data_IF_722417182836
#
_entry.id   IF_722417182836
#
_cell.length_a   1.000
_cell.length_b   1.000
_cell.length_c   1.000
_cell.angle_alpha   90.00
_cell.angle_beta   90.00
_cell.angle_gamma   90.00
#
_symmetry.space_group_name_H-M   'P 1'
#
loop_
_entity.id
_entity.type
_entity.pdbx_description
1 polymer ?
#
# COMPACT_ATOMS: atom_id res chain seq x y z
N UNK A 1 24.09 -75.45 -48.35
CA UNK A 1 25.23 -74.03 -47.66
C UNK A 1 24.35 -72.61 -47.84
N UNK A 2 24.97 -72.35 -46.47
CA UNK A 2 25.10 -70.51 -46.10
C UNK A 2 23.70 -69.92 -46.40
N UNK A 3 23.40 -69.38 -44.75
CA UNK A 3 23.11 -67.92 -44.08
C UNK A 3 21.52 -67.77 -44.40
N UNK A 4 21.16 -66.75 -43.52
CA UNK A 4 21.60 -66.66 -41.80
C UNK A 4 20.06 -65.77 -41.33
N UNK A 5 19.61 -66.12 -40.36
CA UNK A 5 19.04 -65.56 -39.45
C UNK A 5 19.13 -63.51 -40.08
N UNK A 6 17.49 -62.73 -39.78
CA UNK A 6 17.49 -61.88 -39.20
C UNK A 6 16.11 -61.51 -39.45
N UNK A 7 15.37 -61.84 -38.58
CA UNK A 7 14.62 -60.52 -37.75
C UNK A 7 13.53 -59.56 -38.14
N UNK A 8 12.47 -60.12 -38.12
CA UNK A 8 10.99 -59.77 -37.35
C UNK A 8 10.60 -58.34 -38.30
N UNK A 9 9.69 -58.23 -38.68
CA UNK A 9 8.65 -56.93 -38.70
C UNK A 9 8.28 -56.53 -37.73
N UNK A 10 8.04 -55.27 -37.74
CA UNK A 10 7.41 -53.69 -36.73
C UNK A 10 8.62 -53.47 -35.98
N UNK A 11 8.80 -52.01 -36.24
CA UNK A 11 8.46 -50.87 -35.77
C UNK A 11 9.02 -49.60 -36.36
N UNK A 12 7.92 -48.71 -36.91
CA UNK A 12 7.99 -47.81 -38.08
C UNK A 12 7.34 -46.38 -37.08
N UNK A 13 8.10 -45.83 -36.06
CA UNK A 13 7.80 -44.65 -35.40
C UNK A 13 8.48 -44.45 -33.89
N UNK A 14 9.42 -44.10 -34.40
CA UNK A 14 10.64 -43.88 -33.41
C UNK A 14 11.45 -43.01 -33.39
N UNK A 15 11.24 -41.94 -34.53
CA UNK A 15 12.14 -40.75 -34.61
C UNK A 15 11.69 -39.38 -35.52
N UNK A 16 10.57 -39.38 -34.96
CA UNK A 16 9.69 -37.74 -35.30
C UNK A 16 9.13 -37.49 -33.55
N UNK A 17 9.59 -38.20 -32.46
CA UNK A 17 9.13 -37.10 -31.36
C UNK A 17 10.14 -37.59 -30.53
N UNK A 18 11.02 -36.45 -30.95
CA UNK A 18 12.45 -35.44 -30.08
C UNK A 18 12.44 -33.94 -30.01
N UNK A 19 11.78 -33.40 -30.83
CA UNK A 19 10.99 -32.11 -30.89
C UNK A 19 9.76 -31.63 -30.39
N UNK A 20 9.16 -32.02 -29.47
CA UNK A 20 7.69 -31.30 -29.22
C UNK A 20 8.06 -31.75 -27.31
N UNK A 21 9.53 -31.01 -26.94
CA UNK A 21 9.42 -31.28 -25.38
C UNK A 21 9.95 -29.76 -24.88
N UNK A 22 10.06 -28.49 -25.95
CA UNK A 22 9.63 -27.39 -25.35
C UNK A 22 8.36 -27.14 -24.50
N UNK A 23 7.80 -27.63 -23.82
CA UNK A 23 6.41 -27.22 -23.40
C UNK A 23 6.64 -25.45 -23.02
N UNK A 24 6.04 -24.86 -23.69
CA UNK A 24 6.17 -23.15 -23.38
C UNK A 24 5.36 -23.43 -22.33
N UNK A 25 6.20 -23.52 -20.91
CA UNK A 25 5.86 -23.00 -19.49
C UNK A 25 4.97 -21.49 -19.69
N UNK A 26 3.92 -21.07 -19.63
CA UNK A 26 3.45 -19.83 -20.00
C UNK A 26 3.96 -19.36 -18.81
N UNK A 27 4.66 -18.07 -17.90
CA UNK A 27 4.75 -17.63 -16.41
C UNK A 27 3.68 -17.15 -16.53
N UNK A 28 2.80 -17.71 -15.37
CA UNK A 28 1.52 -16.78 -14.74
C UNK A 28 2.40 -15.63 -14.16
N UNK A 29 2.74 -14.58 -14.72
CA UNK A 29 3.11 -13.23 -14.22
C UNK A 29 1.78 -12.93 -14.00
N UNK A 30 1.14 -12.86 -12.60
CA UNK A 30 0.48 -11.90 -12.04
C UNK A 30 0.72 -10.78 -12.51
N UNK A 31 -0.55 -9.40 -12.41
CA UNK A 31 -0.29 -7.64 -12.72
C UNK A 31 0.40 -7.13 -11.52
N UNK A 32 1.92 -7.21 -11.78
CA UNK A 32 2.14 -6.50 -10.46
C UNK A 32 1.51 -4.54 -11.08
N UNK A 33 0.32 -4.72 -9.92
CA UNK A 33 0.02 -3.30 -9.59
C UNK A 33 0.50 -2.49 -9.34
N UNK A 34 1.42 -1.80 -10.01
CA UNK A 34 1.87 -0.55 -9.37
C UNK A 34 0.90 0.36 -9.28
N UNK A 35 1.18 1.49 -8.35
CA UNK A 35 0.34 2.21 -7.87
C UNK A 35 0.38 3.42 -9.53
N UNK A 36 -1.02 3.09 -9.88
CA UNK A 36 -1.75 3.68 -10.83
C UNK A 36 -3.16 4.90 -10.41
N UNK A 37 -2.43 5.49 -8.91
CA UNK A 37 -3.81 6.57 -8.71
C UNK A 37 -4.18 7.45 -9.40
N UNK A 38 -5.29 7.46 -10.02
CA UNK A 38 -6.13 8.69 -10.11
C UNK A 38 -6.19 10.06 -9.04
N UNK A 39 -6.17 11.18 -9.04
CA UNK A 39 -6.29 12.28 -8.37
C UNK A 39 -7.34 11.63 -7.12
N UNK A 40 -6.85 12.20 -5.84
CA UNK A 40 -7.29 11.42 -4.92
C UNK A 40 -8.60 12.21 -4.60
N UNK A 41 -9.51 11.40 -4.29
CA UNK A 41 -10.70 11.53 -4.02
C UNK A 41 -11.10 13.58 -3.21
N UNK A 42 -12.43 13.70 -3.22
CA UNK A 42 -12.31 15.05 -2.58
C UNK A 42 -12.13 14.95 -0.78
N UNK A 43 -11.91 15.92 -0.32
CA UNK A 43 -11.50 16.01 1.09
C UNK A 43 -12.88 14.93 1.87
N UNK A 44 -13.90 15.78 1.62
CA UNK A 44 -14.78 15.01 2.41
C UNK A 44 -15.48 13.46 2.31
N UNK A 45 -15.23 13.26 0.99
CA UNK A 45 -15.31 11.88 0.43
C UNK A 45 -14.08 11.45 0.99
N UNK A 46 -13.00 11.29 0.77
CA UNK A 46 -11.88 10.94 1.86
C UNK A 46 -12.13 10.32 3.32
N UNK A 47 -12.38 11.92 3.98
CA UNK A 47 -13.04 11.97 5.34
C UNK A 47 -14.32 10.20 5.58
N UNK A 48 -15.06 10.41 5.02
CA UNK A 48 -16.08 9.40 5.18
C UNK A 48 -15.38 8.04 4.82
N UNK A 49 -14.84 7.68 4.00
CA UNK A 49 -13.73 6.07 3.46
C UNK A 49 -12.90 6.09 4.57
N UNK A 50 -12.28 6.98 5.03
CA UNK A 50 -10.93 6.65 6.18
C UNK A 50 -11.96 6.62 7.06
N UNK A 51 -10.90 5.63 8.41
CA UNK A 51 -10.98 5.18 9.15
C UNK A 51 -10.66 5.83 10.12
N UNK A 52 -9.25 7.11 10.17
CA UNK A 52 -8.72 7.65 11.01
C UNK A 52 -8.72 9.05 10.48
N UNK A 53 -8.57 10.32 10.69
CA UNK A 53 -8.18 11.32 9.95
C UNK A 53 -7.59 12.37 10.98
N UNK A 54 -6.34 12.68 10.64
CA UNK A 54 -6.08 13.57 12.10
C UNK A 54 -4.95 14.30 11.29
N UNK A 55 -4.28 15.35 11.94
CA UNK A 55 -2.74 16.04 12.05
C UNK A 55 -2.22 15.26 13.05
N UNK A 56 -0.64 15.73 12.90
CA UNK A 56 0.20 15.67 13.81
C UNK A 56 1.82 15.65 13.17
N UNK A 57 2.58 15.79 13.94
CA UNK A 57 3.99 15.07 14.05
C UNK A 57 4.61 13.92 14.42
N UNK A 58 5.38 13.58 13.08
CA UNK A 58 6.18 12.69 13.11
C UNK A 58 7.48 12.45 14.34
N UNK A 59 6.94 11.75 15.33
CA UNK A 59 8.12 11.41 16.36
C UNK A 59 8.66 10.31 15.99
N UNK A 60 8.51 9.37 15.37
CA UNK A 60 9.91 8.27 14.87
C UNK A 60 9.44 7.82 13.84
N UNK A 61 10.00 6.93 12.79
CA UNK A 61 9.74 5.84 12.38
C UNK A 61 10.57 4.53 12.23
N UNK A 62 10.28 3.56 12.36
CA UNK A 62 10.75 2.15 12.45
C UNK A 62 10.61 1.31 11.31
N UNK A 63 10.83 0.89 10.44
CA UNK A 63 11.20 -0.26 9.54
C UNK A 63 11.51 -1.64 9.86
N UNK A 64 10.12 -2.51 9.55
CA UNK A 64 10.07 -4.12 9.73
C UNK A 64 9.73 -4.18 8.58
N UNK A 65 10.71 -4.87 7.93
CA UNK A 65 10.96 -5.82 6.64
C UNK A 65 10.66 -4.96 5.99
N UNK A 66 9.57 -4.81 5.14
CA UNK A 66 8.82 -4.08 4.24
C UNK A 66 7.41 -3.33 4.44
N UNK A 67 7.43 -2.78 6.06
CA UNK A 67 6.32 -1.62 6.19
C UNK A 67 7.57 -0.92 7.10
N UNK A 68 7.28 0.24 7.56
CA UNK A 68 7.22 1.69 8.06
C UNK A 68 5.79 1.85 9.42
N UNK A 69 6.51 1.64 10.41
CA UNK A 69 5.48 2.13 11.30
C UNK A 69 6.00 3.49 12.21
N UNK A 70 5.36 4.50 11.49
CA UNK A 70 5.49 6.04 11.95
C UNK A 70 4.73 6.48 12.60
N UNK A 71 5.31 6.73 13.85
CA UNK A 71 4.65 7.39 15.20
C UNK A 71 4.57 8.61 14.91
N UNK A 72 3.25 9.46 15.26
CA UNK A 72 2.70 10.42 15.09
C UNK A 72 2.25 11.08 16.56
N UNK A 73 2.54 12.53 17.08
CA UNK A 73 2.15 13.13 17.98
C UNK A 73 0.85 13.68 17.40
N UNK A 74 -0.29 13.42 17.95
CA UNK A 74 -1.61 13.66 17.42
C UNK A 74 -1.77 15.47 18.31
N UNK A 75 -2.41 16.10 16.82
CA UNK A 75 -2.35 17.87 17.32
C UNK A 75 -3.96 17.81 17.21
N UNK A 76 -4.81 17.40 15.94
CA UNK A 76 -6.04 17.26 15.89
C UNK A 76 -6.69 16.23 14.75
N UNK A 77 -7.50 15.79 15.72
CA UNK A 77 -8.20 14.50 15.45
C UNK A 77 -9.72 14.40 14.44
N UNK A 78 -9.68 14.38 13.66
CA UNK A 78 -11.54 14.48 12.40
C UNK A 78 -12.16 13.16 12.55
N UNK A 79 -11.60 12.38 12.78
CA UNK A 79 -12.38 11.08 12.73
C UNK A 79 -11.39 10.31 13.31
N UNK A 80 -12.11 9.03 14.19
CA UNK A 80 -11.37 8.11 14.79
C UNK A 80 -11.67 8.47 16.27
N UNK A 81 -11.13 7.11 17.13
CA UNK A 81 -11.16 7.26 18.92
C UNK A 81 -10.10 8.31 18.79
N UNK A 82 -10.24 9.08 20.41
CA UNK A 82 -9.19 10.89 20.65
C UNK A 82 -7.92 9.67 20.96
N UNK A 83 -6.95 9.86 20.33
CA UNK A 83 -5.33 9.70 21.06
C UNK A 83 -4.80 10.75 21.00
N UNK A 84 -3.25 10.98 21.85
CA UNK A 84 -2.16 11.50 22.09
C UNK A 84 -1.47 10.99 21.17
N UNK A 85 -1.26 9.60 21.22
CA UNK A 85 -0.17 9.27 19.62
C UNK A 85 -0.77 7.72 19.26
N UNK A 86 -0.51 8.05 17.47
CA UNK A 86 -1.35 7.63 16.27
C UNK A 86 0.03 6.72 16.18
N UNK A 87 -0.12 5.27 15.57
CA UNK A 87 0.92 4.65 14.64
C UNK A 87 -0.17 4.11 13.55
N UNK A 88 1.10 4.48 12.35
CA UNK A 88 0.42 4.41 11.09
C UNK A 88 1.73 3.48 10.32
N UNK A 89 1.18 2.37 10.06
CA UNK A 89 1.63 1.47 8.33
C UNK A 89 1.79 2.15 7.25
N UNK A 90 2.78 2.21 6.48
CA UNK A 90 3.33 2.30 5.00
C UNK A 90 3.94 1.40 4.69
N UNK A 91 3.83 0.89 3.31
CA UNK A 91 5.21 0.70 3.06
C UNK A 91 6.15 1.29 2.63
N UNK A 92 7.79 0.57 2.55
CA UNK A 92 8.93 1.02 2.79
C UNK A 92 9.54 2.10 1.51
N UNK A 93 8.40 2.08 0.07
CA UNK A 93 9.28 2.65 -0.89
C UNK A 93 8.02 2.82 -1.92
N UNK A 94 8.03 4.32 -2.51
CA UNK A 94 7.02 5.03 -3.16
C UNK A 94 6.66 3.43 -4.11
N UNK A 95 7.87 3.13 -4.99
CA UNK A 95 7.36 1.51 -5.87
C UNK A 95 6.48 1.12 -5.44
N UNK A 96 5.85 0.55 -4.02
CA UNK A 96 4.87 -0.04 -3.66
C UNK A 96 4.12 0.61 -2.79
N UNK A 97 3.91 1.68 -3.30
CA UNK A 97 3.12 2.56 -2.92
C UNK A 97 3.07 3.31 -1.32
N UNK A 98 4.42 3.60 -1.10
CA UNK A 98 4.78 3.55 0.20
C UNK A 98 4.40 5.57 -0.10
N UNK A 99 4.02 5.89 1.37
CA UNK A 99 3.97 7.30 1.63
C UNK A 99 5.60 7.72 2.47
N UNK A 100 6.06 8.97 2.03
CA UNK A 100 7.43 8.92 2.65
C UNK A 100 7.39 9.85 3.43
N UNK A 101 7.11 9.09 4.77
CA UNK A 101 7.04 10.29 6.05
C UNK A 101 8.89 10.70 6.19
N UNK A 102 8.87 12.31 6.85
CA UNK A 102 9.91 12.40 7.21
C UNK A 102 9.73 12.60 8.68
N UNK A 103 10.68 12.66 9.64
CA UNK A 103 10.83 13.17 11.24
C UNK A 103 10.66 14.39 11.36
N UNK A 104 10.24 15.04 12.69
CA UNK A 104 9.78 16.41 12.58
C UNK A 104 8.96 17.14 11.92
N UNK A 105 8.15 16.35 11.07
CA UNK A 105 7.66 17.17 9.91
C UNK A 105 6.26 16.99 10.22
N UNK A 106 4.88 17.91 9.87
CA UNK A 106 3.61 17.75 10.75
C UNK A 106 2.77 17.24 9.06
N UNK A 107 1.90 16.18 9.22
CA UNK A 107 0.85 15.97 8.37
C UNK A 107 -0.84 15.81 8.72
N UNK A 108 -1.50 16.43 7.53
CA UNK A 108 -2.79 15.52 7.21
C UNK A 108 -2.77 14.48 6.79
N UNK A 109 -3.01 13.28 7.64
CA UNK A 109 -3.23 11.86 7.33
C UNK A 109 -4.64 11.84 6.97
N UNK A 110 -5.22 10.95 6.37
CA UNK A 110 -5.93 10.42 6.17
C UNK A 110 -5.65 8.18 6.34
N UNK A 111 -6.22 7.87 7.04
CA UNK A 111 -5.47 6.24 7.46
C UNK A 111 -7.01 5.31 7.22
N UNK A 112 -6.69 4.32 6.40
CA UNK A 112 -7.48 3.36 6.85
C UNK A 112 -6.76 1.92 7.39
N UNK A 113 -8.00 1.16 7.71
CA UNK A 113 -7.91 -0.39 8.63
C UNK A 113 -8.37 -1.48 7.69
N UNK A 114 -7.66 -2.18 7.36
CA UNK A 114 -8.16 -3.15 6.79
C UNK A 114 -8.81 -4.31 8.15
N UNK A 115 -10.21 -4.99 8.02
CA UNK A 115 -10.63 -6.07 9.22
C UNK A 115 -9.45 -6.62 9.99
N UNK A 116 -9.16 -6.01 11.27
CA UNK A 116 -8.64 -7.21 12.17
C UNK A 116 -7.23 -6.23 11.99
N UNK A 117 -6.78 -5.22 11.03
CA UNK A 117 -5.67 -4.82 11.04
C UNK A 117 -5.21 -3.37 12.01
N UNK A 118 -4.26 -3.22 11.23
CA UNK A 118 -3.42 -2.08 12.09
C UNK A 118 -3.94 -0.64 11.11
N UNK A 119 -3.38 0.84 11.28
CA UNK A 119 -3.94 1.51 10.23
C UNK A 119 -3.18 2.10 9.49
N UNK A 120 -3.16 2.27 8.38
CA UNK A 120 -2.21 2.57 7.27
C UNK A 120 -2.50 3.90 6.52
N UNK A 121 -1.77 3.92 5.66
CA UNK A 121 -1.51 4.77 5.01
C UNK A 121 -0.70 4.64 3.36
N UNK A 122 -0.74 5.55 2.66
CA UNK A 122 -0.37 5.03 1.34
C UNK A 122 0.07 6.94 0.37
N UNK A 123 0.45 6.65 -0.74
CA UNK A 123 0.68 7.21 -1.48
C UNK A 123 -0.16 8.23 -2.55
N UNK A 124 -1.18 7.30 -2.28
CA UNK A 124 -2.69 7.31 -3.01
C UNK A 124 -4.07 8.04 -2.50
N UNK A 125 -3.41 8.36 -0.74
CA UNK A 125 -4.54 8.87 -0.03
C UNK A 125 -4.05 10.37 -0.31
N UNK A 126 -5.40 10.82 0.41
CA UNK A 126 -5.04 12.55 0.78
C UNK A 126 -4.18 12.88 1.63
N UNK A 127 -3.13 12.28 2.55
CA UNK A 127 -2.11 12.28 3.30
C UNK A 127 -1.51 13.17 2.62
N UNK A 128 -1.16 14.55 3.27
CA UNK A 128 -0.08 15.64 2.41
C UNK A 128 0.36 16.40 3.84
N UNK A 129 1.77 17.02 3.49
CA UNK A 129 2.51 17.95 4.29
C UNK A 129 0.96 18.55 5.20
N UNK A 130 0.91 18.99 6.58
CA UNK A 130 0.01 20.13 6.65
C UNK A 130 -0.05 21.60 6.03
N UNK A 131 1.06 21.89 6.07
CA UNK A 131 1.30 22.85 4.96
C UNK A 131 0.94 23.10 3.93
N UNK A 132 0.41 22.21 3.18
CA UNK A 132 -0.02 22.15 1.81
C UNK A 132 -1.00 21.62 1.72
N UNK A 133 -1.87 21.40 3.04
CA UNK A 133 -3.34 20.71 3.42
C UNK A 133 -4.61 22.04 3.15
N UNK A 134 -4.63 23.24 2.51
CA UNK A 134 -5.03 24.04 2.46
C UNK A 134 -6.41 23.38 2.27
N UNK A 135 -6.62 23.00 0.88
CA UNK A 135 -8.63 22.77 0.45
C UNK A 135 -8.92 21.48 1.33
N UNK A 136 -7.95 20.95 2.16
CA UNK A 136 -8.48 20.06 2.79
C UNK A 136 -9.03 20.43 4.24
N UNK A 137 -7.93 21.31 4.13
CA UNK A 137 -8.40 21.46 6.27
C UNK A 137 -9.99 22.85 5.92
N UNK A 138 -9.78 23.45 4.98
CA UNK A 138 -11.36 24.52 4.43
C UNK A 138 -12.80 24.02 4.18
N UNK A 139 -12.33 22.33 3.88
CA UNK A 139 -13.27 21.33 4.27
C UNK A 139 -13.80 20.57 5.53
N UNK A 140 -12.63 20.14 6.18
CA UNK A 140 -12.67 19.42 6.93
C UNK A 140 -13.41 20.50 8.58
N UNK A 141 -12.44 21.79 8.48
CA UNK A 141 -13.27 23.03 9.59
C UNK A 141 -14.51 23.02 9.50
N UNK A 142 -15.38 22.68 8.61
CA UNK A 142 -17.02 23.12 8.46
C UNK A 142 -17.50 22.12 9.39
N UNK A 143 -16.73 20.94 9.61
CA UNK A 143 -18.13 20.19 10.61
C UNK A 143 -17.53 19.65 11.77
N UNK A 144 -16.59 20.28 12.48
CA UNK A 144 -16.48 19.79 13.88
C UNK A 144 -16.42 21.20 14.95
N UNK A 145 -16.78 20.68 15.95
CA UNK A 145 -16.56 21.45 17.27
C UNK A 145 -15.16 21.92 17.67
N UNK A 146 -14.79 22.94 18.32
CA UNK A 146 -13.93 23.17 18.82
C UNK A 146 -13.22 22.84 20.09
N UNK A 147 -12.68 21.15 19.95
CA UNK A 147 -11.91 20.85 20.34
C UNK A 147 -10.12 20.75 20.46
N UNK A 148 -10.36 22.26 20.28
CA UNK A 148 -8.91 23.01 20.49
C UNK A 148 -8.21 22.96 21.78
N UNK A 149 -7.63 22.07 22.18
CA UNK A 149 -6.62 21.61 23.24
C UNK A 149 -6.15 23.24 23.54
N UNK A 150 -6.43 24.17 23.97
CA UNK A 150 -5.91 25.21 24.51
C UNK A 150 -4.01 25.42 24.77
N UNK A 151 -3.44 25.75 24.10
CA UNK A 151 -2.11 25.52 24.28
C UNK A 151 -1.82 25.84 26.22
N UNK A 152 -0.81 25.55 26.66
CA UNK A 152 -0.47 25.99 28.11
C UNK A 152 -1.27 25.28 29.60
N UNK A 153 -0.16 24.43 29.86
CA UNK A 153 -0.24 24.91 31.49
C UNK A 153 1.59 23.69 31.76
#
# INVERSE_FOLDING_TARGET
MTKLLQHQHLKPLSLTLLLFGLGITIPSTRPAYACSCLQPPAPNQALADAKAVFSGKVTNIQQDRYTLNVTFEVDQQWKGDEAETIVIQTATSSATCGYPFEVNQTYLVYANQPQGGKLRTDHCSRTTLLNQASDDLSELGKDLPCNRRTSRD
#
